data_IF_492771312340
#
_entry.id   IF_492771312340
#
_cell.length_a   1.000
_cell.length_b   1.000
_cell.length_c   1.000
_cell.angle_alpha   90.00
_cell.angle_beta   90.00
_cell.angle_gamma   90.00
#
_symmetry.space_group_name_H-M   'P 1'
#
loop_
_entity.id
_entity.type
_entity.pdbx_description
1 polymer ?
#
# COMPACT_ATOMS: atom_id res chain seq x y z
N UNK A 1 31.18 -16.94 7.37
CA UNK A 1 30.46 -16.95 6.53
C UNK A 1 28.93 -16.06 6.56
N UNK A 2 29.29 -14.87 7.34
CA UNK A 2 28.29 -13.92 7.99
C UNK A 2 28.86 -12.43 7.29
N UNK A 3 29.78 -12.50 6.86
CA UNK A 3 30.53 -11.09 6.00
C UNK A 3 29.97 -10.82 4.77
N UNK A 4 29.76 -11.95 3.93
CA UNK A 4 29.58 -11.54 2.19
C UNK A 4 27.65 -10.64 2.35
N UNK A 5 27.20 -11.00 3.37
CA UNK A 5 25.55 -10.67 3.94
C UNK A 5 25.79 -8.98 3.94
N UNK A 6 26.50 -8.32 4.42
CA UNK A 6 26.60 -7.46 5.24
C UNK A 6 27.15 -6.04 4.56
N UNK A 7 27.89 -6.33 3.24
CA UNK A 7 28.56 -5.88 2.22
C UNK A 7 27.99 -5.45 1.49
N UNK A 8 26.67 -5.13 0.60
CA UNK A 8 26.02 -5.07 -0.56
C UNK A 8 24.83 -3.68 0.22
N UNK A 9 24.56 -3.79 0.91
CA UNK A 9 22.99 -2.70 1.84
C UNK A 9 23.08 -1.42 0.96
N UNK A 10 24.42 -0.68 1.09
CA UNK A 10 24.81 0.60 0.85
C UNK A 10 24.50 0.90 -0.68
N UNK A 11 24.76 -0.42 -1.82
CA UNK A 11 24.64 -0.14 -2.99
C UNK A 11 23.26 -0.47 -3.30
N UNK A 12 22.44 -1.38 -2.28
CA UNK A 12 21.05 -2.18 -2.86
C UNK A 12 20.12 -0.31 -3.12
N UNK A 13 20.29 0.11 -2.05
CA UNK A 13 18.77 1.45 -2.42
C UNK A 13 18.81 2.60 -2.92
N UNK A 14 20.33 2.87 -3.94
CA UNK A 14 19.96 4.25 -4.98
C UNK A 14 19.83 3.31 -6.11
N UNK A 15 19.54 1.90 -6.21
CA UNK A 15 18.84 0.98 -7.44
C UNK A 15 17.20 1.00 -7.16
N UNK A 16 16.86 0.53 -5.76
CA UNK A 16 15.88 0.73 -4.93
C UNK A 16 15.09 1.93 -5.64
N UNK A 17 15.57 3.00 -5.18
CA UNK A 17 15.32 4.27 -5.74
C UNK A 17 14.74 4.84 -6.74
N UNK A 18 15.57 4.39 -8.07
CA UNK A 18 15.35 4.29 -9.42
C UNK A 18 14.15 3.54 -9.72
N UNK A 19 13.82 2.75 -9.60
CA UNK A 19 13.08 1.69 -8.98
C UNK A 19 11.43 2.58 -8.99
N UNK A 20 11.59 3.12 -8.03
CA UNK A 20 10.74 4.13 -7.33
C UNK A 20 10.45 5.11 -8.27
N UNK A 21 11.59 5.65 -8.82
CA UNK A 21 11.22 6.40 -10.19
C UNK A 21 10.41 6.41 -11.09
N UNK A 22 10.80 4.82 -11.43
CA UNK A 22 9.90 4.42 -12.62
C UNK A 22 8.41 4.15 -12.51
N UNK A 23 8.29 3.58 -11.34
CA UNK A 23 6.82 3.95 -10.36
C UNK A 23 6.19 4.98 -10.91
N UNK A 24 6.78 6.86 -9.75
CA UNK A 24 7.08 7.46 -10.41
C UNK A 24 6.26 8.07 -11.35
N UNK A 25 6.98 7.41 -12.22
CA UNK A 25 7.40 8.47 -13.78
C UNK A 25 6.00 7.92 -14.43
N UNK A 26 5.75 6.63 -14.44
CA UNK A 26 4.31 5.80 -14.77
C UNK A 26 3.00 6.46 -14.47
N UNK A 27 3.03 6.81 -12.81
CA UNK A 27 1.77 7.06 -12.39
C UNK A 27 1.49 8.23 -12.52
N UNK A 28 2.91 9.19 -13.12
CA UNK A 28 2.69 10.86 -13.38
C UNK A 28 2.11 11.37 -15.16
N UNK A 29 2.80 9.83 -15.66
CA UNK A 29 1.85 9.80 -17.51
C UNK A 29 0.18 9.82 -17.05
N UNK A 30 -0.52 8.82 -16.37
CA UNK A 30 -1.47 8.74 -16.27
C UNK A 30 -2.59 9.97 -14.79
N UNK A 31 -1.57 9.84 -14.41
CA UNK A 31 -2.61 10.64 -13.05
C UNK A 31 -1.53 11.82 -13.11
N UNK A 32 -1.33 13.28 -14.00
CA UNK A 32 -0.82 14.40 -13.48
C UNK A 32 -1.20 15.33 -12.92
N UNK A 33 -2.87 14.93 -12.12
CA UNK A 33 -3.19 15.01 -10.81
C UNK A 33 -2.24 15.57 -9.66
N UNK A 34 -1.86 14.06 -9.58
CA UNK A 34 -0.79 13.76 -8.50
C UNK A 34 0.78 13.93 -7.94
N UNK A 35 0.88 15.15 -9.03
CA UNK A 35 2.34 15.87 -9.40
C UNK A 35 2.95 16.10 -8.07
N UNK A 36 2.15 17.26 -7.18
CA UNK A 36 2.62 18.23 -6.14
C UNK A 36 2.74 16.42 -5.33
N UNK A 37 1.70 15.74 -5.34
CA UNK A 37 2.26 15.08 -3.97
C UNK A 37 3.37 14.20 -4.31
N UNK A 38 3.60 13.24 -5.28
CA UNK A 38 4.44 12.61 -5.64
C UNK A 38 5.70 12.80 -5.47
N UNK A 39 5.66 14.92 -5.42
CA UNK A 39 7.10 15.66 -5.41
C UNK A 39 7.25 15.40 -4.35
N UNK A 40 6.10 15.55 -3.17
CA UNK A 40 6.41 15.98 -1.92
C UNK A 40 7.09 14.34 -1.21
N UNK A 41 6.51 13.36 -1.40
CA UNK A 41 6.61 11.72 -1.13
C UNK A 41 8.39 11.53 -1.53
N UNK A 42 8.77 11.86 -0.89
CA UNK A 42 10.54 11.50 -1.00
C UNK A 42 10.76 10.11 -0.79
N UNK A 43 11.94 9.17 -0.93
CA UNK A 43 11.93 7.91 -0.37
C UNK A 43 13.10 8.04 0.26
N UNK A 44 13.28 7.27 1.25
CA UNK A 44 14.40 6.82 2.42
C UNK A 44 15.00 5.59 1.84
N UNK A 45 16.03 5.08 3.09
CA UNK A 45 16.14 3.54 3.02
C UNK A 45 14.96 3.42 3.91
N UNK A 46 14.62 1.92 4.69
CA UNK A 46 13.72 1.44 5.54
C UNK A 46 14.68 0.23 5.67
N UNK A 47 14.06 -0.50 6.80
CA UNK A 47 14.64 -1.39 7.29
C UNK A 47 13.56 -2.70 6.68
N UNK A 48 15.30 -3.99 6.38
CA UNK A 48 14.71 -4.63 5.40
C UNK A 48 13.75 -5.93 6.44
N UNK A 49 12.68 -6.12 5.73
CA UNK A 49 12.37 -7.63 6.45
C UNK A 49 11.20 -7.04 7.42
N UNK A 50 11.14 -5.82 7.78
CA UNK A 50 9.44 -5.73 7.87
C UNK A 50 8.30 -5.47 7.12
N UNK A 51 8.12 -4.11 6.36
CA UNK A 51 7.19 -4.85 5.21
C UNK A 51 7.93 -3.85 3.75
N UNK A 52 7.31 -4.05 2.72
CA UNK A 52 7.97 -3.55 1.34
C UNK A 52 8.23 -1.97 1.52
N UNK A 53 6.88 -1.03 1.80
CA UNK A 53 7.07 0.00 1.93
C UNK A 53 6.20 0.21 3.49
N UNK A 54 6.83 1.53 3.92
CA UNK A 54 5.80 2.18 4.80
C UNK A 54 6.32 3.79 4.48
N UNK A 55 5.59 4.28 5.74
CA UNK A 55 5.70 5.72 5.97
C UNK A 55 5.09 6.35 7.00
N UNK A 56 6.22 7.73 7.25
CA UNK A 56 5.42 9.14 8.46
C UNK A 56 4.80 10.23 7.60
N UNK A 57 4.24 10.00 6.50
CA UNK A 57 3.52 11.11 6.08
C UNK A 57 4.57 12.07 5.41
N UNK A 58 5.79 12.31 5.85
CA UNK A 58 7.27 13.03 5.32
C UNK A 58 7.72 12.33 4.22
N UNK A 59 8.49 10.93 4.37
CA UNK A 59 9.28 9.74 3.65
C UNK A 59 8.18 8.54 3.35
N UNK A 60 8.60 8.02 2.30
CA UNK A 60 9.15 6.72 2.26
C UNK A 60 9.98 5.66 2.31
N UNK A 61 9.82 4.94 3.01
CA UNK A 61 10.72 4.16 3.86
C UNK A 61 11.01 3.02 2.99
N UNK A 62 11.82 2.20 2.11
CA UNK A 62 11.50 1.48 1.16
C UNK A 62 12.95 -0.05 1.67
N UNK A 63 11.94 -1.26 1.83
CA UNK A 63 12.84 -2.43 1.88
C UNK A 63 13.68 -2.24 0.40
N UNK A 64 15.23 -1.70 0.41
CA UNK A 64 15.47 -2.03 -1.09
C UNK A 64 16.09 -3.41 -1.50
N UNK A 65 15.97 -4.35 -0.75
CA UNK A 65 16.27 -5.78 -1.26
C UNK A 65 14.65 -6.23 -1.59
N UNK A 66 13.74 -6.42 -0.92
CA UNK A 66 12.39 -6.92 -1.39
C UNK A 66 12.07 -6.25 -2.47
N UNK A 67 12.44 -4.67 -2.55
CA UNK A 67 11.64 -3.93 -3.99
C UNK A 67 12.54 -4.71 -5.55
N UNK A 68 13.70 -4.49 -4.97
CA UNK A 68 14.72 -5.16 -6.22
C UNK A 68 14.11 -6.62 -6.21
N UNK A 69 14.25 -7.53 -5.57
CA UNK A 69 13.58 -8.92 -5.78
C UNK A 69 12.58 -8.75 -6.77
N UNK A 70 11.66 -8.17 -6.28
CA UNK A 70 10.03 -8.47 -7.03
C UNK A 70 10.38 -7.69 -8.38
N UNK A 71 11.21 -6.84 -8.29
CA UNK A 71 11.43 -5.73 -9.61
C UNK A 71 12.18 -6.25 -10.79
N UNK A 72 13.39 -7.56 -9.94
CA UNK A 72 13.87 -8.86 -10.82
C UNK A 72 12.86 -9.34 -12.04
N UNK A 73 11.92 -9.90 -10.91
CA UNK A 73 10.79 -11.23 -11.26
C UNK A 73 10.10 -10.78 -12.21
N UNK A 74 9.61 -9.63 -11.79
CA UNK A 74 8.29 -8.96 -12.53
C UNK A 74 8.70 -8.27 -13.57
N UNK A 75 10.09 -7.38 -13.64
CA UNK A 75 10.20 -6.40 -14.51
C UNK A 75 9.19 -5.40 -14.60
N UNK A 76 8.22 -4.88 -13.79
CA UNK A 76 7.38 -4.05 -13.77
C UNK A 76 7.74 -3.31 -11.97
N UNK A 77 7.49 -1.81 -12.49
CA UNK A 77 7.60 -0.68 -11.31
C UNK A 77 6.68 -0.94 -10.15
N UNK A 78 6.84 -0.94 -9.10
CA UNK A 78 5.85 -1.24 -7.70
C UNK A 78 4.83 -0.05 -7.92
N UNK A 79 3.85 0.18 -9.18
CA UNK A 79 3.19 1.44 -9.19
C UNK A 79 2.28 1.40 -8.04
N UNK A 80 1.38 0.58 -7.64
CA UNK A 80 0.56 -0.14 -6.76
C UNK A 80 0.67 0.46 -5.54
N UNK A 81 1.84 -0.35 -5.04
CA UNK A 81 2.50 -0.24 -3.55
C UNK A 81 2.64 1.24 -3.75
N UNK A 82 3.02 1.75 -4.50
CA UNK A 82 3.48 3.21 -4.12
C UNK A 82 2.39 4.54 -4.28
N UNK A 83 1.60 3.95 -4.33
CA UNK A 83 0.42 4.73 -5.17
C UNK A 83 -0.75 4.70 -3.65
N UNK A 84 -0.89 3.17 -3.29
CA UNK A 84 -1.24 2.52 -1.79
C UNK A 84 -0.56 3.56 -0.79
N UNK A 85 0.85 3.68 -0.71
CA UNK A 85 1.85 4.30 0.35
C UNK A 85 1.48 6.02 0.41
N UNK A 86 1.20 6.48 -1.41
CA UNK A 86 0.78 7.78 -1.60
C UNK A 86 -0.63 8.25 -1.28
N UNK A 87 -1.47 7.48 -1.04
CA UNK A 87 -2.87 7.77 -0.56
C UNK A 87 -3.01 7.45 1.12
N UNK A 88 -2.25 6.88 1.92
CA UNK A 88 -1.77 6.50 3.13
C UNK A 88 -1.51 8.09 3.66
N UNK A 89 -0.64 8.93 3.20
CA UNK A 89 -0.33 10.30 3.47
C UNK A 89 -1.47 11.28 3.19
N UNK A 90 -1.98 10.82 1.72
CA UNK A 90 -3.16 12.48 1.30
C UNK A 90 -4.15 12.36 2.55
N UNK A 91 -4.69 10.69 3.19
CA UNK A 91 -5.95 11.01 3.35
C UNK A 91 -5.67 10.92 4.95
N UNK A 92 -4.05 10.76 5.49
CA UNK A 92 -3.87 10.59 6.70
C UNK A 92 -3.98 10.22 8.10
N UNK A 93 -4.10 8.81 7.31
CA UNK A 93 -5.03 7.40 8.47
C UNK A 93 -4.15 7.93 9.84
N UNK A 94 -3.14 7.72 9.82
CA UNK A 94 -2.92 7.67 11.49
C UNK A 94 -3.07 8.40 12.06
N UNK A 95 -4.17 9.28 11.91
CA UNK A 95 -4.92 10.27 13.26
C UNK A 95 -6.12 10.07 13.40
N UNK A 96 -6.40 9.07 14.47
CA UNK A 96 -7.60 8.73 15.16
C UNK A 96 -7.27 8.77 16.75
N UNK A 97 -8.80 9.14 17.00
CA UNK A 97 -9.22 8.97 18.51
C UNK A 97 -8.88 7.87 19.31
N UNK A 98 -8.83 8.01 20.77
CA UNK A 98 -8.94 6.85 21.49
C UNK A 98 -9.50 5.73 21.58
N UNK A 99 -10.86 6.29 20.76
CA UNK A 99 -11.63 5.28 21.01
C UNK A 99 -12.04 4.50 19.75
N UNK A 100 -11.39 4.59 18.81
CA UNK A 100 -11.19 3.87 17.62
C UNK A 100 -10.63 2.53 18.00
N UNK A 101 -10.76 1.46 17.55
CA UNK A 101 -9.98 0.08 17.63
C UNK A 101 -8.79 0.36 15.91
N UNK A 102 -7.82 0.89 16.37
CA UNK A 102 -6.74 1.09 15.33
C UNK A 102 -6.18 -0.24 14.49
N UNK A 103 -6.21 -1.67 14.70
CA UNK A 103 -6.20 -2.42 13.84
C UNK A 103 -7.49 -2.49 12.67
N UNK A 104 -8.83 -2.66 12.96
CA UNK A 104 -9.80 -2.84 12.69
C UNK A 104 -9.94 -1.70 11.32
N UNK A 105 -9.37 -0.31 12.25
CA UNK A 105 -9.48 1.09 11.30
C UNK A 105 -8.48 1.07 10.16
N UNK A 106 -7.03 0.70 10.17
CA UNK A 106 -6.04 0.77 9.72
C UNK A 106 -6.89 -0.37 8.55
N UNK A 107 -6.84 -1.48 8.84
CA UNK A 107 -7.88 -2.14 7.64
C UNK A 107 -9.01 -1.93 7.06
N UNK A 108 -9.61 -1.13 7.55
CA UNK A 108 -10.61 -0.66 6.45
C UNK A 108 -10.07 0.86 5.73
N UNK A 109 -8.72 1.50 6.34
CA UNK A 109 -8.43 2.54 5.43
C UNK A 109 -7.56 1.68 4.17
N UNK A 110 -6.64 0.58 4.42
CA UNK A 110 -6.21 -0.51 3.36
C UNK A 110 -7.45 -0.60 2.48
N UNK A 111 -8.91 -1.27 2.39
CA UNK A 111 -9.65 -1.50 1.61
C UNK A 111 -9.52 -0.65 1.33
N UNK A 112 -10.64 0.87 1.68
CA UNK A 112 -10.58 2.29 1.24
C UNK A 112 -9.79 2.48 0.01
N UNK A 113 -8.37 2.36 0.60
CA UNK A 113 -7.37 2.79 -0.25
C UNK A 113 -7.01 2.07 -1.92
N UNK A 114 -6.63 0.35 -1.16
CA UNK A 114 -7.01 -0.56 -2.79
C UNK A 114 -7.96 0.04 -3.57
N UNK A 115 -9.66 0.36 -3.55
CA UNK A 115 -10.21 0.50 -3.88
C UNK A 115 -9.78 1.46 -5.08
N UNK A 116 -9.47 2.81 -4.36
CA UNK A 116 -8.88 3.79 -5.35
C UNK A 116 -7.84 3.68 -6.01
N UNK A 117 -6.73 2.79 -5.19
CA UNK A 117 -5.55 2.16 -6.96
C UNK A 117 -6.57 1.52 -7.44
N UNK A 118 -6.62 0.39 -7.15
CA UNK A 118 -7.84 -0.05 -8.43
C UNK A 118 -8.39 0.81 -9.64
N UNK A 119 -9.09 2.00 -8.89
CA UNK A 119 -10.14 3.14 -9.99
C UNK A 119 -8.19 3.55 -11.01
N UNK A 120 -7.30 4.01 -10.04
CA UNK A 120 -6.30 4.69 -10.78
C UNK A 120 -5.60 4.40 -11.51
N UNK A 121 -4.99 2.75 -11.14
CA UNK A 121 -4.09 2.24 -11.75
C UNK A 121 -4.69 0.94 -12.30
N UNK A 122 -6.19 0.71 -12.11
CA UNK A 122 -6.56 -1.03 -12.86
C UNK A 122 -6.11 -2.22 -12.16
N UNK A 123 -6.61 -3.15 -12.08
CA UNK A 123 -6.42 -4.57 -11.30
C UNK A 123 -4.94 -4.86 -11.26
N UNK A 124 -4.62 -4.89 -9.47
CA UNK A 124 -3.16 -5.67 -9.26
C UNK A 124 -3.20 -6.61 -9.97
N UNK A 125 -1.94 -6.91 -10.75
CA UNK A 125 -1.34 -8.13 -11.06
C UNK A 125 -0.95 -8.95 -9.86
N UNK A 126 -1.13 -10.26 -10.67
CA UNK A 126 -0.64 -11.86 -9.71
C UNK A 126 -1.66 -12.42 -8.79
N UNK A 127 -1.15 -13.24 -8.05
CA UNK A 127 -2.05 -13.72 -6.93
C UNK A 127 -2.83 -12.56 -6.32
N UNK A 128 -1.84 -11.93 -5.20
CA UNK A 128 -2.54 -10.97 -4.27
C UNK A 128 -3.63 -10.23 -4.76
N UNK A 129 -3.38 -9.57 -6.17
CA UNK A 129 -4.29 -8.19 -7.24
C UNK A 129 -5.28 -9.22 -7.23
N UNK A 130 -5.77 -10.32 -7.50
CA UNK A 130 -6.81 -11.58 -7.65
C UNK A 130 -7.71 -11.18 -6.19
N UNK A 131 -6.82 -11.82 -5.31
CA UNK A 131 -7.41 -11.97 -3.82
C UNK A 131 -8.03 -10.74 -3.09
N UNK A 132 -7.20 -9.45 -3.37
CA UNK A 132 -7.80 -8.25 -3.21
C UNK A 132 -9.34 -8.09 -3.99
N UNK A 133 -8.88 -8.03 -5.27
CA UNK A 133 -9.86 -7.79 -5.89
C UNK A 133 -11.64 -8.78 -6.05
N UNK A 134 -11.00 -9.75 -5.02
CA UNK A 134 -12.20 -10.29 -5.09
C UNK A 134 -12.81 -9.64 -3.31
N UNK A 135 -11.99 -9.36 -3.00
CA UNK A 135 -12.41 -8.69 -1.68
C UNK A 135 -12.99 -7.43 -2.07
N UNK A 136 -12.37 -6.65 -2.83
CA UNK A 136 -13.29 -5.27 -3.30
C UNK A 136 -14.43 -5.34 -3.63
N UNK A 137 -14.62 -6.80 -4.73
CA UNK A 137 -16.17 -6.98 -5.82
C UNK A 137 -16.54 -7.36 -4.47
N UNK A 138 -16.30 -7.78 -3.27
CA UNK A 138 -17.62 -8.35 -1.91
C UNK A 138 -18.16 -7.05 -1.19
N UNK A 139 -17.45 -6.02 -1.17
CA UNK A 139 -17.67 -5.14 -0.49
C UNK A 139 -18.62 -4.09 -1.69
N UNK A 140 -18.20 -4.04 -2.71
CA UNK A 140 -19.25 -3.47 -4.10
C UNK A 140 -20.67 -4.18 -4.54
N UNK A 141 -20.67 -5.54 -3.67
CA UNK A 141 -21.61 -5.98 -4.30
C UNK A 141 -22.68 -5.68 -2.52
N UNK A 142 -22.15 -4.94 -1.46
CA UNK A 142 -22.73 -5.27 -0.45
C UNK A 142 -23.11 -3.42 -0.16
N UNK A 143 -22.11 -2.58 -0.57
CA UNK A 143 -22.26 -1.57 -0.47
C UNK A 143 -22.61 -0.35 -1.81
N UNK A 144 -23.30 0.25 -1.94
CA UNK A 144 -23.00 1.60 -2.56
C UNK A 144 -21.48 2.23 -2.39
N UNK A 145 -21.36 2.36 -3.82
CA UNK A 145 -20.07 2.75 -4.59
C UNK A 145 -19.67 4.15 -3.93
N UNK A 146 -20.60 4.74 -3.69
CA UNK A 146 -20.11 6.38 -3.24
C UNK A 146 -20.33 6.18 -1.50
N UNK A 147 -20.70 5.08 -1.01
CA UNK A 147 -20.51 4.85 0.29
C UNK A 147 -19.54 4.17 1.08
N UNK A 148 -18.63 3.24 0.03
CA UNK A 148 -17.69 2.90 0.40
C UNK A 148 -16.11 3.68 0.61
N UNK A 149 -16.37 4.13 1.78
CA UNK A 149 -15.45 4.25 2.38
C UNK A 149 -14.71 3.97 3.90
N UNK A 150 -13.56 4.67 4.48
CA UNK A 150 -12.91 3.67 5.27
C UNK A 150 -13.93 3.92 6.40
N UNK A 151 -14.58 5.25 6.77
CA UNK A 151 -15.93 4.91 7.68
C UNK A 151 -16.67 3.91 7.76
N UNK A 152 -17.63 4.08 6.56
CA UNK A 152 -18.44 3.00 6.61
C UNK A 152 -17.93 1.68 6.25
N UNK A 153 -16.40 1.39 6.01
CA UNK A 153 -15.93 0.16 6.01
C UNK A 153 -16.21 -0.38 7.67
N UNK A 154 -15.34 0.60 8.36
CA UNK A 154 -14.83 0.52 9.87
C UNK A 154 -16.12 0.15 10.79
N UNK A 155 -17.05 0.96 10.36
CA UNK A 155 -18.65 0.58 11.38
C UNK A 155 -19.31 -0.66 11.04
N UNK A 156 -19.19 -1.00 9.70
CA UNK A 156 -19.11 -2.52 9.34
C UNK A 156 -18.33 -3.71 10.18
N UNK A 157 -17.39 -3.10 10.06
CA UNK A 157 -16.41 -4.29 10.86
C UNK A 157 -16.15 -4.58 11.98
N UNK A 158 -16.69 -3.36 13.02
CA UNK A 158 -17.67 -3.62 13.83
C UNK A 158 -18.41 -4.38 14.34
N UNK A 159 -19.47 -5.06 13.48
CA UNK A 159 -20.83 -5.85 13.41
C UNK A 159 -20.16 -7.26 13.96
N UNK A 160 -21.02 -8.31 14.44
CA UNK A 160 -20.36 -8.87 15.03
C UNK A 160 -20.20 -10.69 13.99
N UNK A 161 -21.22 -10.11 12.99
CA UNK A 161 -21.14 -11.13 11.44
C UNK A 161 -19.84 -10.70 10.48
N UNK A 162 -18.87 -9.85 10.67
CA UNK A 162 -17.54 -9.45 10.20
C UNK A 162 -16.14 -10.39 10.69
N UNK A 163 -16.05 -10.05 12.22
CA UNK A 163 -15.28 -10.84 12.30
C UNK A 163 -14.38 -12.07 11.98
N UNK A 164 -15.18 -13.41 11.29
CA UNK A 164 -14.65 -14.59 10.38
C UNK A 164 -14.18 -14.04 9.70
N UNK A 165 -14.52 -12.94 8.81
CA UNK A 165 -13.91 -12.30 7.53
C UNK A 165 -12.76 -11.14 7.48
N UNK A 166 -12.97 -10.51 8.78
CA UNK A 166 -11.36 -9.86 9.00
C UNK A 166 -10.31 -10.60 9.25
N UNK A 167 -10.68 -12.37 10.28
CA UNK A 167 -9.45 -13.04 10.25
C UNK A 167 -8.53 -13.65 8.83
N UNK A 168 -9.95 -13.83 8.15
CA UNK A 168 -9.69 -14.16 6.82
C UNK A 168 -8.57 -13.38 5.83
N UNK A 169 -9.33 -12.11 5.77
CA UNK A 169 -8.65 -10.82 5.07
C UNK A 169 -7.59 -10.25 5.40
N UNK A 170 -7.40 -9.96 6.60
CA UNK A 170 -6.81 -8.87 7.26
C UNK A 170 -4.65 -9.39 6.67
N UNK A 171 -4.78 -10.65 6.30
CA UNK A 171 -3.41 -10.83 5.60
C UNK A 171 -2.97 -10.48 4.39
N UNK A 172 -4.39 -9.85 3.90
CA UNK A 172 -4.16 -9.39 2.45
C UNK A 172 -3.83 -8.24 2.13
N UNK A 173 -3.92 -7.38 3.02
CA UNK A 173 -4.23 -5.83 3.03
C UNK A 173 -2.71 -5.20 4.32
N UNK A 174 -2.42 -6.09 5.19
CA UNK A 174 -1.07 -5.02 5.91
C UNK A 174 0.09 -5.18 5.60
N UNK A 175 0.02 -4.44 4.60
CA UNK A 175 1.54 -3.64 3.82
C UNK A 175 2.67 -2.69 3.86
N UNK A 176 1.92 -1.63 4.64
CA UNK A 176 2.50 -0.37 5.37
C UNK A 176 2.75 -0.31 6.60
N UNK A 177 2.04 -1.20 7.61
CA UNK A 177 1.84 -1.13 8.94
C UNK A 177 2.77 -2.25 9.55
#
# INVERSE_FOLDING_TARGET
>A
MIGVLMENRRELYPLAERVIELAKGQLLVDSQFLCEAVAQLKSKEGQAGICKFSTDGEFLYVDAKRTLEEFRETRTPPVHDYVHSLFHCIFSHPFIGSSVDAGLWSFACDIATERLVRELCGDRPGKLGREIGRVLCDFENRFDIQLLNAETIYAWLRGEGARSIVDEWKGLFCRDD
#
